data_IF_734579297672
#
_entry.id   IF_734579297672
#
_cell.length_a   1.000
_cell.length_b   1.000
_cell.length_c   1.000
_cell.angle_alpha   90.00
_cell.angle_beta   90.00
_cell.angle_gamma   90.00
#
_symmetry.space_group_name_H-M   'P 1'
#
loop_
_entity.id
_entity.type
_entity.pdbx_description
1 polymer ?
#
# COMPACT_ATOMS: atom_id res chain seq x y z
N UNK A 1 26.78 18.54 0.74
CA UNK A 1 25.56 18.07 1.58
C UNK A 1 25.42 16.29 1.36
N UNK A 2 26.00 15.83 2.61
CA UNK A 2 25.95 14.29 2.62
C UNK A 2 23.94 14.01 3.02
N UNK A 3 23.51 13.13 2.31
CA UNK A 3 21.90 12.98 2.85
C UNK A 3 22.06 11.18 2.89
N UNK A 4 22.69 10.76 4.78
CA UNK A 4 22.87 9.63 5.19
C UNK A 4 22.46 7.78 4.50
N UNK A 5 20.86 8.28 4.63
CA UNK A 5 20.12 7.37 4.39
C UNK A 5 20.56 6.78 2.56
N UNK A 6 21.09 7.35 1.26
CA UNK A 6 21.23 8.07 -0.10
C UNK A 6 22.37 6.74 0.45
N UNK A 7 23.39 7.61 0.88
CA UNK A 7 24.90 7.11 0.90
C UNK A 7 24.61 5.30 1.65
N UNK A 8 24.15 4.74 2.60
CA UNK A 8 23.75 3.59 2.50
C UNK A 8 23.24 2.62 1.22
N UNK A 9 22.54 3.06 0.60
CA UNK A 9 21.97 2.54 -0.52
C UNK A 9 22.90 2.25 -1.76
N UNK A 10 23.46 3.28 -1.69
CA UNK A 10 24.50 3.71 -2.68
C UNK A 10 25.70 2.81 -2.49
N UNK A 11 26.52 3.00 -1.05
CA UNK A 11 27.58 2.22 -1.30
C UNK A 11 27.53 0.59 -1.09
N UNK A 12 26.68 0.19 -0.81
CA UNK A 12 26.22 -1.33 -0.88
C UNK A 12 26.93 -1.78 0.59
N UNK A 13 27.24 -0.82 1.47
CA UNK A 13 27.61 -0.85 2.67
C UNK A 13 26.48 -2.22 3.61
N UNK A 14 25.57 -2.67 3.10
CA UNK A 14 25.04 -3.51 3.55
C UNK A 14 24.55 -3.98 1.71
N UNK A 15 24.22 -5.14 2.03
CA UNK A 15 23.44 -6.30 1.18
C UNK A 15 22.39 -6.02 0.69
N UNK A 16 21.56 -5.85 -0.07
CA UNK A 16 19.55 -5.34 -0.55
C UNK A 16 19.09 -5.79 1.11
N UNK A 17 19.39 -7.25 1.44
CA UNK A 17 18.93 -7.96 2.77
C UNK A 17 19.25 -6.87 3.95
N UNK A 18 20.32 -6.63 4.71
CA UNK A 18 20.83 -5.89 5.14
C UNK A 18 19.77 -4.28 5.69
N UNK A 19 19.70 -3.91 4.29
CA UNK A 19 19.15 -2.92 4.44
C UNK A 19 17.28 -2.88 4.53
N UNK A 20 17.02 -4.18 4.40
CA UNK A 20 15.42 -4.59 5.19
C UNK A 20 15.07 -4.50 6.69
N UNK A 21 16.71 -4.32 7.51
CA UNK A 21 16.67 -3.84 8.83
C UNK A 21 16.94 -2.60 9.22
N UNK A 22 17.18 -2.19 8.23
CA UNK A 22 17.74 -0.30 8.42
C UNK A 22 16.38 0.46 8.99
N UNK A 23 16.66 1.53 10.15
CA UNK A 23 15.98 2.26 10.94
C UNK A 23 15.15 3.20 9.92
N UNK A 24 15.96 3.56 8.61
CA UNK A 24 15.44 4.54 7.26
C UNK A 24 14.30 3.50 6.78
N UNK A 25 13.18 4.19 6.63
CA UNK A 25 12.26 3.61 5.56
C UNK A 25 12.09 3.57 4.49
N UNK A 26 13.23 4.53 3.70
CA UNK A 26 13.87 4.65 2.18
C UNK A 26 14.80 3.88 2.39
N UNK A 27 15.88 3.22 3.10
CA UNK A 27 16.27 1.98 2.63
C UNK A 27 15.37 0.40 2.85
N UNK A 28 14.65 0.27 3.53
CA UNK A 28 14.02 -0.59 3.91
C UNK A 28 12.99 -0.88 2.76
N UNK A 29 12.85 0.06 2.11
CA UNK A 29 11.58 0.30 0.65
C UNK A 29 12.69 0.02 -0.07
N UNK A 30 13.93 0.32 -0.18
CA UNK A 30 14.70 -0.12 -1.59
C UNK A 30 15.01 -1.39 -1.61
N UNK A 31 15.38 -1.91 -0.26
CA UNK A 31 15.85 -3.04 -0.37
C UNK A 31 13.72 -4.44 -0.95
N UNK A 32 12.71 -3.93 0.11
CA UNK A 32 11.47 -4.58 -0.35
C UNK A 32 11.16 -4.15 -1.81
N UNK A 33 11.93 -3.10 -2.65
CA UNK A 33 11.70 -3.20 -3.92
C UNK A 33 12.27 -3.58 -5.06
N UNK A 34 13.54 -3.41 -4.62
CA UNK A 34 14.92 -3.97 -5.69
C UNK A 34 16.09 -5.05 -5.06
N UNK A 35 15.40 -5.54 -4.15
CA UNK A 35 16.48 -6.84 -3.71
C UNK A 35 16.22 -8.03 -4.56
N UNK A 36 17.20 -8.93 -5.65
CA UNK A 36 16.97 -9.97 -6.22
C UNK A 36 16.15 -10.62 -4.92
N UNK A 37 16.91 -11.10 -3.80
CA UNK A 37 16.48 -12.59 -2.59
C UNK A 37 16.35 -11.47 -1.81
N UNK A 38 15.37 -12.06 -0.95
CA UNK A 38 15.42 -11.67 0.50
C UNK A 38 15.09 -12.62 1.10
N UNK A 39 16.19 -12.89 2.40
CA UNK A 39 15.79 -14.23 3.20
C UNK A 39 14.50 -14.66 3.88
N UNK A 40 13.66 -15.63 4.48
CA UNK A 40 12.38 -15.24 4.63
C UNK A 40 11.83 -14.30 5.94
N UNK A 41 12.75 -13.67 6.98
CA UNK A 41 12.67 -13.30 7.64
C UNK A 41 12.56 -12.27 7.13
N UNK A 42 13.29 -11.52 6.47
CA UNK A 42 13.00 -10.14 5.73
C UNK A 42 11.87 -9.68 5.50
N UNK A 43 11.77 -10.24 4.29
CA UNK A 43 10.18 -10.57 3.39
C UNK A 43 8.74 -10.33 4.72
N UNK A 44 8.79 -11.03 5.75
CA UNK A 44 8.04 -11.20 6.65
C UNK A 44 7.90 -10.03 7.34
N UNK A 45 9.37 -9.49 7.62
CA UNK A 45 9.34 -8.04 7.90
C UNK A 45 9.04 -6.79 7.58
N UNK A 46 9.64 -6.81 6.30
CA UNK A 46 8.83 -5.93 5.28
C UNK A 46 7.42 -6.09 4.90
N UNK A 47 6.78 -7.33 4.40
CA UNK A 47 5.25 -7.20 4.33
C UNK A 47 4.55 -6.42 5.55
N UNK A 48 4.91 -6.66 6.59
CA UNK A 48 4.45 -6.08 8.06
C UNK A 48 4.76 -4.78 8.59
N UNK A 49 5.82 -4.51 7.37
CA UNK A 49 6.65 -2.77 7.78
C UNK A 49 5.41 -1.78 8.18
N UNK A 50 6.30 -0.81 9.19
CA UNK A 50 5.18 0.29 10.18
C UNK A 50 5.04 1.20 8.66
N UNK A 51 5.25 1.66 8.01
CA UNK A 51 5.54 2.19 6.47
C UNK A 51 5.00 1.73 5.33
N UNK A 52 3.51 2.34 4.77
CA UNK A 52 2.43 1.25 4.08
C UNK A 52 3.48 1.18 2.84
N UNK A 53 4.61 2.47 2.45
CA UNK A 53 4.97 2.59 1.44
C UNK A 53 6.45 1.34 1.19
N UNK A 54 6.61 1.16 2.09
CA UNK A 54 7.80 -0.28 2.23
C UNK A 54 6.61 -1.38 1.90
N UNK A 55 5.78 -1.39 2.71
CA UNK A 55 4.79 -2.54 2.04
C UNK A 55 4.01 -3.13 0.88
N UNK A 56 3.95 -1.37 0.40
CA UNK A 56 3.69 -1.67 -1.00
C UNK A 56 4.38 -1.86 -2.31
N UNK A 57 5.63 -1.72 -1.60
CA UNK A 57 6.49 -2.12 -2.50
C UNK A 57 6.80 -3.60 -3.01
N UNK A 58 6.66 -3.90 -1.52
CA UNK A 58 6.77 -6.32 -1.00
C UNK A 58 5.72 -6.49 -1.99
N UNK A 59 3.85 -5.35 -1.88
CA UNK A 59 3.01 -5.94 -3.06
C UNK A 59 2.63 -6.25 -4.29
N UNK A 60 4.11 -5.20 -4.89
CA UNK A 60 4.50 -5.42 -6.03
C UNK A 60 5.44 -6.32 -6.78
N UNK A 61 6.05 -7.22 -5.79
CA UNK A 61 7.07 -8.17 -6.27
C UNK A 61 5.94 -9.23 -6.23
N UNK A 62 6.50 -9.80 -7.91
CA UNK A 62 5.90 -11.14 -8.35
C UNK A 62 6.88 -12.16 -7.75
N UNK A 63 7.68 -12.71 -7.24
CA UNK A 63 8.81 -13.66 -6.79
C UNK A 63 8.20 -13.75 -5.32
N UNK A 64 7.21 -13.49 -4.30
CA UNK A 64 6.26 -13.66 -3.39
C UNK A 64 5.89 -15.07 -3.26
N UNK A 65 6.05 -15.50 -2.15
CA UNK A 65 4.92 -16.83 -1.70
C UNK A 65 3.92 -16.30 -1.52
N UNK A 66 2.78 -17.89 -1.72
CA UNK A 66 1.58 -17.34 -1.20
C UNK A 66 0.98 -16.90 0.13
N UNK A 67 1.61 -17.12 1.15
CA UNK A 67 0.96 -16.93 2.46
C UNK A 67 1.80 -15.30 2.70
N UNK A 68 2.95 -15.20 2.24
CA UNK A 68 3.19 -13.60 2.00
C UNK A 68 2.40 -12.92 1.17
N UNK A 69 1.97 -12.86 0.10
CA UNK A 69 0.72 -12.26 -0.44
C UNK A 69 -0.80 -12.06 -0.15
N UNK A 70 -1.31 -13.39 0.62
CA UNK A 70 -2.40 -13.63 1.58
C UNK A 70 -2.46 -13.03 3.06
N UNK A 71 -1.16 -12.46 3.50
CA UNK A 71 -0.55 -11.59 4.65
C UNK A 71 -1.27 -10.27 4.29
N UNK A 72 -0.57 -9.78 2.60
CA UNK A 72 -0.46 -8.55 1.89
C UNK A 72 -2.12 -8.13 1.89
N UNK A 73 -2.94 -8.97 1.22
CA UNK A 73 -4.12 -9.06 1.23
C UNK A 73 -5.25 -8.68 2.49
N UNK A 74 -5.24 -8.99 3.36
CA UNK A 74 -5.27 -8.22 4.51
C UNK A 74 -4.82 -7.20 5.67
N UNK A 75 -3.93 -6.43 3.86
CA UNK A 75 -3.50 -5.11 4.37
C UNK A 75 -4.65 -3.53 4.66
N UNK A 76 -4.57 -2.64 5.50
CA UNK A 76 -6.01 -1.64 5.65
C UNK A 76 -5.72 -0.47 5.00
N UNK A 77 -4.56 -0.57 4.73
CA UNK A 77 -3.72 0.89 3.35
C UNK A 77 -4.14 0.39 2.07
N UNK A 78 -5.14 1.48 1.51
CA UNK A 78 -5.41 0.92 -0.11
C UNK A 78 -4.55 1.45 -0.98
N UNK A 79 -3.59 1.82 -0.36
CA UNK A 79 -2.18 2.12 -1.59
C UNK A 79 -1.82 0.62 -1.56
N UNK A 80 -1.47 -0.06 -0.37
CA UNK A 80 -1.08 -1.28 -0.39
C UNK A 80 -1.89 -2.67 -1.55
N UNK A 81 -3.05 -2.57 -0.92
CA UNK A 81 -4.13 -3.14 -1.76
C UNK A 81 -4.05 -3.17 -3.25
N UNK A 82 -4.37 -1.89 -3.43
CA UNK A 82 -4.06 -1.65 -5.02
C UNK A 82 -3.07 -1.81 -5.68
N UNK A 83 -1.79 -1.50 -5.13
CA UNK A 83 -0.75 -2.41 -5.33
C UNK A 83 -0.97 -3.63 -5.66
N UNK A 84 -1.33 -4.56 -4.97
CA UNK A 84 -1.76 -5.86 -4.95
C UNK A 84 -2.40 -6.31 -6.12
N UNK A 85 -3.21 -6.10 -6.26
CA UNK A 85 -4.75 -6.19 -6.84
C UNK A 85 -4.11 -5.91 -8.62
N UNK A 86 -3.38 -4.79 -8.57
CA UNK A 86 -2.46 -4.34 -10.12
C UNK A 86 -1.77 -5.68 -10.30
N UNK A 87 -0.67 -5.98 -9.38
CA UNK A 87 0.53 -6.52 -9.82
C UNK A 87 0.60 -8.12 -9.39
N UNK A 88 -1.04 -8.43 -9.14
CA UNK A 88 -0.95 -9.81 -9.14
C UNK A 88 -2.48 -10.22 -9.92
N UNK A 89 -2.73 -11.49 -10.15
CA UNK A 89 -3.46 -11.75 -10.64
C UNK A 89 -4.64 -12.96 -9.33
N UNK A 90 -5.19 -11.83 -9.02
CA UNK A 90 -5.59 -12.45 -7.11
C UNK A 90 -7.21 -12.97 -7.87
N UNK A 91 -7.49 -14.45 -6.89
CA UNK A 91 -8.67 -14.76 -7.10
C UNK A 91 -10.27 -13.99 -6.79
N UNK A 92 -11.39 -14.04 -7.27
CA UNK A 92 -12.38 -13.16 -7.38
C UNK A 92 -12.67 -13.09 -5.80
N UNK A 93 -12.67 -13.66 -4.91
CA UNK A 93 -12.68 -14.06 -3.08
C UNK A 93 -11.73 -13.47 -2.71
N UNK A 94 -10.80 -13.40 -2.97
CA UNK A 94 -9.81 -12.17 -2.39
C UNK A 94 -10.19 -11.16 -2.81
N UNK A 95 -10.49 -10.40 -4.24
CA UNK A 95 -10.48 -9.01 -4.45
C UNK A 95 -11.61 -8.28 -3.95
N UNK A 96 -12.71 -9.44 -3.90
CA UNK A 96 -14.09 -9.08 -3.57
C UNK A 96 -13.89 -8.88 -2.14
N UNK A 97 -13.49 -9.44 -1.03
CA UNK A 97 -12.73 -9.52 0.43
C UNK A 97 -12.25 -8.07 0.41
N UNK A 98 -11.23 -7.91 -0.40
CA UNK A 98 -10.53 -6.71 -0.19
C UNK A 98 -11.50 -5.27 -0.41
N UNK A 99 -12.03 -5.36 -1.55
CA UNK A 99 -12.59 -4.57 -1.10
C UNK A 99 -14.23 -3.99 -0.47
N UNK A 100 -14.66 -5.19 -0.07
CA UNK A 100 -15.62 -4.64 1.59
C UNK A 100 -14.76 -4.51 2.31
N UNK A 101 -13.99 -5.24 2.58
CA UNK A 101 -13.02 -4.53 4.18
C UNK A 101 -12.44 -3.05 3.83
N UNK A 102 -11.83 -2.89 2.84
CA UNK A 102 -11.50 -0.91 2.43
C UNK A 102 -12.19 -0.74 1.03
N UNK A 103 -13.42 -0.38 1.23
CA UNK A 103 -14.47 0.28 0.19
C UNK A 103 -13.42 1.91 -0.08
N UNK A 104 -12.26 1.81 -0.94
CA UNK A 104 -11.19 3.00 -1.35
C UNK A 104 -11.62 2.80 -2.92
N UNK A 105 -11.97 3.77 -3.51
CA UNK A 105 -11.84 4.33 -5.36
C UNK A 105 -10.86 3.31 -5.67
N UNK A 106 -9.00 3.69 -5.34
CA UNK A 106 -8.18 2.60 -5.74
C UNK A 106 -8.65 1.34 -6.00
N UNK A 107 -9.00 0.51 -4.61
CA UNK A 107 -8.88 -0.88 -4.46
C UNK A 107 -10.30 -1.10 -5.08
N UNK A 108 -11.12 -0.78 -5.27
CA UNK A 108 -11.80 -1.40 -5.90
C UNK A 108 -11.76 -0.82 -7.50
N UNK A 109 -10.93 -0.40 -7.94
CA UNK A 109 -10.11 0.36 -9.97
C UNK A 109 -9.54 -1.06 -10.04
N UNK A 110 -8.67 -1.37 -9.10
CA UNK A 110 -7.78 -2.32 -8.83
C UNK A 110 -7.82 -3.31 -9.12
N UNK A 111 -9.30 -3.94 -8.67
CA UNK A 111 -9.99 -5.02 -8.01
C UNK A 111 -10.83 -5.68 -9.25
N UNK A 112 -10.64 -4.51 -10.58
CA UNK A 112 -12.08 -4.25 -11.73
C UNK A 112 -13.20 -4.05 -11.39
N UNK A 113 -13.61 -3.30 -9.73
CA UNK A 113 -14.92 -3.04 -10.04
C UNK A 113 -15.04 -1.48 -10.13
N UNK A 114 -15.15 -1.50 -11.14
CA UNK A 114 -15.09 0.13 -11.85
C UNK A 114 -16.34 0.65 -11.11
N UNK A 115 -17.75 0.19 -11.18
CA UNK A 115 -19.00 1.04 -11.09
C UNK A 115 -18.96 0.92 -9.42
N UNK A 116 -18.51 0.31 -8.29
CA UNK A 116 -18.02 0.56 -6.62
C UNK A 116 -17.07 1.85 -6.68
N UNK A 117 -15.63 1.76 -7.48
CA UNK A 117 -14.85 3.25 -7.19
C UNK A 117 -15.91 4.67 -8.03
N UNK A 118 -16.14 4.33 -9.16
CA UNK A 118 -17.00 5.68 -9.58
C UNK A 118 -18.48 6.01 -8.49
N UNK A 119 -19.19 4.99 -8.18
CA UNK A 119 -19.92 5.14 -6.94
C UNK A 119 -18.90 6.52 -5.75
N UNK A 120 -17.87 5.55 -5.46
CA UNK A 120 -17.25 6.12 -3.78
C UNK A 120 -16.61 7.73 -4.29
N UNK A 121 -15.79 7.80 -5.69
CA UNK A 121 -15.58 8.81 -6.07
C UNK A 121 -16.99 9.79 -5.88
N UNK A 122 -17.50 9.47 -6.87
CA UNK A 122 -18.89 10.78 -6.49
C UNK A 122 -19.09 11.24 -4.86
N UNK A 123 -19.23 10.29 -4.21
CA UNK A 123 -19.32 10.24 -2.80
C UNK A 123 -18.36 11.33 -2.09
N UNK A 124 -17.45 11.26 -2.19
CA UNK A 124 -16.07 11.71 -1.72
C UNK A 124 -16.38 13.35 -2.75
N UNK A 125 -16.39 13.28 -3.80
CA UNK A 125 -16.78 14.45 -4.75
C UNK A 125 -18.20 15.69 -3.77
N UNK A 126 -19.17 14.31 -3.67
CA UNK A 126 -20.40 15.77 -3.46
C UNK A 126 -20.11 15.83 -1.57
N UNK A 127 -18.91 15.35 -0.72
CA UNK A 127 -19.07 15.86 0.55
C UNK A 127 -17.79 17.17 0.76
N UNK A 128 -17.48 17.29 -0.41
CA UNK A 128 -16.79 18.54 -0.76
C UNK A 128 -17.62 19.66 -1.31
N UNK A 129 -18.51 19.19 -1.91
CA UNK A 129 -19.66 20.48 -2.47
C UNK A 129 -20.68 20.91 -1.36
N UNK A 130 -20.78 20.49 -0.41
CA UNK A 130 -21.54 20.77 0.52
C UNK A 130 -21.16 22.22 1.53
N UNK A 131 -21.14 23.37 1.22
CA UNK A 131 -20.97 24.39 2.03
C UNK A 131 -22.39 23.70 3.44
N UNK A 132 -21.96 23.57 4.49
CA UNK A 132 -22.75 23.58 5.66
C UNK A 132 -23.57 25.14 5.21
N UNK A 133 -25.02 24.94 5.02
CA UNK A 133 -25.98 25.70 5.00
C UNK A 133 -25.69 26.68 6.88
N UNK A 134 -25.12 27.88 6.56
CA UNK A 134 -25.11 28.85 7.35
C UNK A 134 -26.64 28.91 8.52
N UNK A 135 -26.79 28.20 9.69
CA UNK A 135 -27.63 28.38 10.24
C UNK A 135 -28.36 29.83 10.48
N UNK A 136 -29.57 29.93 9.28
CA UNK A 136 -30.44 31.24 9.88
C UNK A 136 -31.01 31.10 11.41
N UNK A 137 -30.14 32.23 11.86
CA UNK A 137 -31.26 32.38 13.36
C UNK A 137 -32.53 32.61 12.84
N UNK A 138 -33.54 32.22 13.32
CA UNK A 138 -34.86 32.45 12.94
C UNK A 138 -34.61 32.84 14.63
N UNK A 139 -34.87 33.51 14.99
CA UNK A 139 -34.92 34.85 16.17
C UNK A 139 -34.31 35.98 16.59
N UNK A 140 -35.46 37.41 15.29
CA UNK A 140 -35.12 38.60 16.21
C UNK A 140 -36.82 39.52 15.31
#
# INVERSE_FOLDING_TARGET
>A
MTIPWLERILDHTGTAEALAYDDNAACRWFAARYADRLEPAAVRMLAEDDVPAVRAAMARRTDLDADVLDLIAHDTDPVVLAALATAHDLPGEVRDGMCDRVPDPRVCRACGAQTAADLLDLAEGGLRGVESPKRRRWFQ
#
